data_IF_258072562621
#
_entry.id   IF_258072562621
#
_cell.length_a   1.000
_cell.length_b   1.000
_cell.length_c   1.000
_cell.angle_alpha   90.00
_cell.angle_beta   90.00
_cell.angle_gamma   90.00
#
_symmetry.space_group_name_H-M   'P 1'
#
loop_
_entity.id
_entity.type
_entity.pdbx_description
1 polymer ?
#
# COMPACT_ATOMS: atom_id res chain seq x y z
N UNK A 1 -0.65 1.98 8.36
CA UNK A 1 -1.99 2.53 7.76
C UNK A 1 -2.31 1.71 6.28
N UNK A 2 -1.17 0.38 5.71
CA UNK A 2 -0.78 0.56 4.57
C UNK A 2 -2.27 -0.14 3.92
N UNK A 3 -3.00 -0.74 5.12
CA UNK A 3 -4.41 -1.50 3.94
C UNK A 3 -5.12 -0.78 3.79
N UNK A 4 -5.58 0.85 3.86
CA UNK A 4 -5.93 2.06 3.28
C UNK A 4 -5.45 2.33 2.66
N UNK A 5 -4.43 2.52 2.57
CA UNK A 5 -3.35 3.52 2.00
C UNK A 5 -3.88 4.58 0.21
N UNK A 6 -3.95 3.15 -0.57
CA UNK A 6 -3.65 3.25 -1.69
C UNK A 6 -5.63 3.41 -1.93
N UNK A 7 -6.53 3.41 -1.20
CA UNK A 7 -8.10 3.25 -1.49
C UNK A 7 -8.45 4.41 -0.79
N UNK A 8 -10.08 4.60 -0.47
CA UNK A 8 -10.52 5.74 -0.25
C UNK A 8 -10.48 5.03 1.42
N UNK A 9 -9.60 6.38 2.60
CA UNK A 9 -9.82 5.66 3.54
C UNK A 9 -10.85 5.92 4.52
N UNK A 10 -11.74 4.66 4.95
CA UNK A 10 -12.45 5.14 5.80
C UNK A 10 -11.70 4.58 7.16
N UNK A 11 -12.07 5.37 7.97
CA UNK A 11 -10.99 5.06 9.40
C UNK A 11 -12.76 4.82 10.53
N UNK A 12 -12.44 3.47 11.07
CA UNK A 12 -13.16 2.69 11.68
C UNK A 12 -12.32 2.18 12.91
N UNK A 13 -13.23 2.52 13.93
CA UNK A 13 -12.20 2.16 15.17
C UNK A 13 -12.37 3.19 16.14
N UNK A 14 -12.31 3.00 17.77
CA UNK A 14 -12.83 4.09 19.02
C UNK A 14 -11.21 5.06 18.83
N UNK A 15 -11.50 5.54 18.49
CA UNK A 15 -10.14 7.10 18.11
C UNK A 15 -9.69 7.97 19.59
N UNK A 16 -10.88 7.94 20.47
CA UNK A 16 -10.28 7.97 21.74
C UNK A 16 -10.07 7.24 22.93
N UNK A 17 -9.55 6.12 22.08
CA UNK A 17 -9.06 5.05 22.97
C UNK A 17 -7.44 4.56 22.59
N UNK A 18 -7.11 4.74 21.40
CA UNK A 18 -5.75 4.89 20.91
C UNK A 18 -4.89 5.55 21.69
N UNK A 19 -3.64 5.10 22.40
CA UNK A 19 -2.68 5.68 22.96
C UNK A 19 -2.37 6.96 21.91
N UNK A 20 -1.94 8.01 22.62
CA UNK A 20 -0.51 9.15 22.21
C UNK A 20 -0.05 8.55 20.92
N UNK A 21 0.85 7.96 21.23
CA UNK A 21 1.70 7.10 19.79
C UNK A 21 1.22 7.05 18.77
N UNK A 22 0.27 6.20 18.73
CA UNK A 22 -0.91 5.48 17.73
C UNK A 22 -1.74 6.39 17.20
N UNK A 23 -2.19 7.88 18.30
CA UNK A 23 -3.00 8.82 17.18
C UNK A 23 -1.89 9.80 16.69
N UNK A 24 -0.36 10.01 17.12
CA UNK A 24 0.43 10.34 16.28
C UNK A 24 0.42 9.99 14.71
N UNK A 25 0.76 8.24 14.86
CA UNK A 25 0.97 7.95 13.65
C UNK A 25 -0.42 7.88 12.45
N UNK A 26 -1.58 7.80 13.73
CA UNK A 26 -2.84 8.33 12.49
C UNK A 26 -2.47 9.07 11.84
N UNK A 27 -2.38 10.33 12.19
CA UNK A 27 -2.41 11.93 11.72
C UNK A 27 -1.11 11.84 11.13
N UNK A 28 -0.21 11.12 11.27
CA UNK A 28 1.06 11.05 9.92
C UNK A 28 0.40 10.47 9.05
N UNK A 29 -0.10 9.44 9.01
CA UNK A 29 -0.75 8.57 7.95
C UNK A 29 -1.81 8.90 7.08
N UNK A 30 -2.53 10.02 7.80
CA UNK A 30 -3.52 11.04 7.21
C UNK A 30 -2.61 12.06 6.66
N UNK A 31 -2.18 12.47 7.41
CA UNK A 31 -1.67 13.40 6.50
C UNK A 31 -0.74 13.67 5.16
N UNK A 32 0.29 11.79 4.91
CA UNK A 32 0.54 11.75 4.23
C UNK A 32 -0.46 11.11 2.78
N UNK A 33 -1.74 10.49 3.21
CA UNK A 33 -2.79 10.24 2.18
C UNK A 33 -3.20 11.57 1.83
N UNK A 34 -3.09 12.78 2.60
CA UNK A 34 -4.10 13.87 1.82
C UNK A 34 -3.22 14.50 0.56
N UNK A 35 -1.97 13.92 0.53
CA UNK A 35 -0.74 14.50 -0.07
C UNK A 35 -1.30 13.70 -1.91
N UNK A 36 -1.09 12.18 -1.68
CA UNK A 36 -1.69 11.00 -2.69
C UNK A 36 -2.74 10.84 -3.70
N UNK A 37 -3.94 11.16 -2.33
CA UNK A 37 -5.71 11.12 -2.64
C UNK A 37 -5.69 11.32 -4.13
N UNK A 38 -5.47 12.48 -4.65
CA UNK A 38 -5.74 12.65 -5.66
C UNK A 38 -5.11 12.08 -6.67
N UNK A 39 -3.95 11.38 -6.63
CA UNK A 39 -3.79 10.58 -7.72
C UNK A 39 -3.96 9.45 -7.76
N UNK A 40 -4.64 8.82 -6.31
CA UNK A 40 -5.09 7.73 -5.83
C UNK A 40 -6.62 7.25 -6.75
N UNK A 41 -7.26 8.27 -6.63
CA UNK A 41 -8.70 8.41 -7.71
C UNK A 41 -8.49 8.19 -9.10
N UNK A 42 -7.31 8.65 -9.73
CA UNK A 42 -7.11 8.65 -11.33
C UNK A 42 -6.36 7.02 -11.65
N UNK A 43 -5.84 6.20 -10.48
CA UNK A 43 -5.15 5.21 -10.79
C UNK A 43 -5.47 4.16 -12.00
N UNK A 44 -4.85 3.33 -12.48
CA UNK A 44 -5.58 1.97 -12.90
C UNK A 44 -4.83 0.94 -12.07
N UNK A 45 -5.84 0.12 -11.31
CA UNK A 45 -5.71 -0.96 -10.06
C UNK A 45 -4.26 -2.19 -11.48
N UNK A 46 -3.74 -2.54 -10.27
CA UNK A 46 -3.04 -4.08 -10.79
C UNK A 46 -2.42 -5.03 -9.31
N UNK A 47 -2.16 -6.51 -9.92
CA UNK A 47 -2.14 -7.07 -8.86
C UNK A 47 -0.71 -7.95 -8.81
N UNK A 48 0.19 -7.18 -8.67
CA UNK A 48 1.32 -8.64 -9.28
C UNK A 48 0.75 -9.98 -9.10
N UNK A 49 0.47 -9.93 -7.35
CA UNK A 49 0.44 -11.39 -7.36
C UNK A 49 -0.53 -12.29 -7.83
N UNK A 50 -1.51 -11.40 -8.62
CA UNK A 50 -3.24 -12.08 -8.66
C UNK A 50 -3.72 -11.61 -7.85
N UNK A 51 -5.04 -11.86 -8.22
CA UNK A 51 -6.72 -11.05 -6.87
C UNK A 51 -6.36 -12.22 -5.77
N UNK A 52 -6.68 -11.44 -4.64
CA UNK A 52 -5.86 -12.39 -3.89
C UNK A 52 -7.34 -13.47 -3.17
N UNK A 53 -6.90 -14.38 -2.78
CA UNK A 53 -7.53 -15.79 -2.46
C UNK A 53 -7.38 -15.82 -0.42
N UNK A 54 -8.39 -16.36 0.21
CA UNK A 54 -8.38 -16.43 1.76
C UNK A 54 -6.66 -17.30 1.91
N UNK A 55 -6.41 -18.08 1.01
CA UNK A 55 -5.22 -19.01 1.45
C UNK A 55 -4.21 -18.55 0.73
N UNK A 56 -4.28 -17.36 0.58
CA UNK A 56 -2.84 -16.91 -0.13
C UNK A 56 -1.77 -15.80 0.97
N UNK A 57 -0.65 -16.31 1.28
CA UNK A 57 -0.05 -15.90 2.53
C UNK A 57 0.73 -14.68 1.85
N UNK A 58 1.08 -14.16 0.77
CA UNK A 58 1.43 -13.09 0.38
C UNK A 58 0.23 -12.32 -0.49
N UNK A 59 -0.44 -11.14 -0.48
CA UNK A 59 -0.84 -10.31 -1.68
C UNK A 59 0.02 -9.03 -2.08
N UNK A 60 -0.08 -8.58 -3.00
CA UNK A 60 -0.35 -7.09 -3.51
C UNK A 60 -1.31 -6.26 -4.22
N UNK A 61 -1.69 -5.27 -3.78
CA UNK A 61 -2.37 -4.55 -4.75
C UNK A 61 -1.26 -2.94 -5.20
N UNK A 62 -1.65 -2.31 -6.27
CA UNK A 62 -0.73 -1.40 -7.04
C UNK A 62 -1.76 -0.59 -7.60
N UNK A 63 -1.30 0.63 -7.63
CA UNK A 63 -1.85 1.90 -8.96
C UNK A 63 -1.19 2.18 -9.95
N UNK A 64 -1.24 1.94 -11.41
CA UNK A 64 -0.73 2.32 -12.68
C UNK A 64 -1.05 3.75 -12.42
N UNK A 65 -0.04 4.41 -11.65
CA UNK A 65 0.09 6.40 -12.82
C UNK A 65 1.05 6.32 -13.18
N UNK A 66 1.30 7.77 -14.19
CA UNK A 66 1.99 8.39 -15.35
C UNK A 66 3.25 8.05 -14.88
N UNK A 67 3.97 8.87 -13.55
CA UNK A 67 5.03 8.60 -13.24
C UNK A 67 5.43 7.87 -12.05
N UNK A 68 4.28 6.73 -11.35
CA UNK A 68 4.91 6.12 -9.94
C UNK A 68 3.68 4.88 -10.26
N UNK A 69 4.25 3.63 -9.47
CA UNK A 69 3.41 2.65 -9.11
C UNK A 69 3.52 2.45 -7.95
N UNK A 70 2.90 3.22 -7.29
CA UNK A 70 2.10 2.96 -5.38
C UNK A 70 2.56 1.61 -5.43
N UNK A 71 2.81 0.70 -4.21
CA UNK A 71 2.70 -0.82 -4.36
C UNK A 71 1.73 -0.86 -2.61
N UNK A 72 1.06 -1.43 -2.01
CA UNK A 72 1.34 -2.17 -1.14
C UNK A 72 1.38 -3.88 -0.62
N UNK A 73 2.28 -4.34 0.10
CA UNK A 73 2.64 -5.50 -0.30
C UNK A 73 2.11 -6.33 1.48
N UNK A 74 1.48 -7.03 1.42
CA UNK A 74 0.93 -7.73 2.86
C UNK A 74 1.48 -9.14 2.92
N UNK A 75 2.64 -9.55 4.07
CA UNK A 75 2.85 -10.82 4.56
C UNK A 75 1.47 -11.36 5.87
N UNK A 76 1.34 -12.51 4.92
CA UNK A 76 0.15 -13.29 6.21
C UNK A 76 0.77 -13.70 7.08
N UNK A 77 0.68 -15.02 6.82
CA UNK A 77 1.30 -16.37 7.48
C UNK A 77 1.73 -17.30 6.39
N UNK A 78 3.12 -16.28 6.05
CA UNK A 78 4.31 -17.12 5.35
C UNK A 78 4.89 -17.62 6.19
N UNK A 79 5.71 -18.50 5.48
CA UNK A 79 6.88 -19.83 6.23
C UNK A 79 8.15 -18.47 5.51
N UNK A 80 7.96 -18.22 4.09
CA UNK A 80 8.99 -17.31 3.85
C UNK A 80 9.06 -15.87 4.18
N UNK A 81 10.40 -15.27 4.20
CA UNK A 81 10.70 -13.67 4.84
C UNK A 81 10.56 -12.95 3.27
N UNK A 82 9.96 -13.89 1.96
CA UNK A 82 10.14 -12.74 1.03
C UNK A 82 9.27 -13.41 -0.22
N UNK A 83 8.80 -12.10 -1.06
CA UNK A 83 8.23 -12.46 -2.32
C UNK A 83 8.80 -11.69 -3.30
N UNK A 84 8.51 -12.61 -4.43
CA UNK A 84 8.79 -11.84 -6.39
C UNK A 84 7.57 -11.20 -6.26
N UNK A 85 7.44 -9.92 -6.96
CA UNK A 85 6.41 -9.34 -7.42
C UNK A 85 6.46 -8.65 -8.43
N UNK A 86 6.01 -9.88 -9.90
CA UNK A 86 6.29 -9.41 -11.20
C UNK A 86 5.54 -8.26 -12.06
N UNK A 87 6.14 -7.71 -12.25
CA UNK A 87 5.74 -6.18 -12.72
C UNK A 87 6.08 -5.73 -14.11
N UNK A 88 5.80 -6.71 -15.07
CA UNK A 88 6.10 -6.63 -16.50
C UNK A 88 6.54 -4.87 -17.00
N UNK A 89 5.85 -4.04 -16.44
CA UNK A 89 5.96 -2.85 -17.12
C UNK A 89 7.21 -2.00 -16.61
N UNK A 90 7.81 -2.50 -15.43
CA UNK A 90 9.10 -2.27 -14.95
C UNK A 90 10.45 -3.01 -15.79
N UNK A 91 9.99 -3.93 -16.53
CA UNK A 91 11.07 -4.55 -17.31
C UNK A 91 11.85 -3.48 -17.70
N UNK A 92 13.27 -3.56 -17.72
CA UNK A 92 14.85 -2.42 -18.45
C UNK A 92 14.60 -1.50 -18.11
N UNK A 93 13.21 -1.08 -17.17
CA UNK A 93 13.40 0.67 -16.49
C UNK A 93 14.50 0.47 -15.24
N UNK A 94 14.97 1.42 -14.99
CA UNK A 94 15.96 2.00 -13.94
C UNK A 94 14.77 2.47 -12.93
N UNK A 95 14.86 1.39 -11.44
CA UNK A 95 13.68 1.24 -10.78
C UNK A 95 14.52 1.83 -9.65
N UNK A 96 14.17 2.89 -8.49
CA UNK A 96 14.75 3.29 -7.46
C UNK A 96 13.55 2.91 -6.48
N UNK A 97 13.38 1.98 -6.11
CA UNK A 97 12.09 1.86 -4.85
C UNK A 97 12.16 2.97 -3.93
N UNK A 98 10.72 3.68 -3.74
CA UNK A 98 10.99 4.51 -2.02
C UNK A 98 10.53 3.97 -1.40
N UNK A 99 10.45 3.16 -0.18
CA UNK A 99 9.53 2.97 0.64
C UNK A 99 8.89 4.21 0.83
N UNK A 100 7.78 4.36 1.65
CA UNK A 100 7.38 6.08 2.00
C UNK A 100 7.99 6.38 2.96
N UNK A 101 9.24 7.35 3.06
CA UNK A 101 9.92 7.95 4.30
C UNK A 101 9.09 8.47 4.90
N UNK A 102 8.74 8.53 6.45
CA UNK A 102 7.99 9.19 7.29
C UNK A 102 8.88 10.54 7.59
#
# INVERSE_FOLDING_TARGET
MVNSMLVRIHQSGHLAEITGERYELVKEGIAYYKKIREHIAKGKPFWPLGLPNFEDSWFSYGLKLPQKLPLAVWRMESEGDKVILPIPDLKERDVNPSFGSF
#
